data_IF_403906430857
#
_entry.id   IF_403906430857
#
_cell.length_a   1.000
_cell.length_b   1.000
_cell.length_c   1.000
_cell.angle_alpha   90.00
_cell.angle_beta   90.00
_cell.angle_gamma   90.00
#
_symmetry.space_group_name_H-M   'P 1'
#
loop_
_entity.id
_entity.type
_entity.pdbx_description
1 polymer ?
#
# COMPACT_ATOMS: atom_id res chain seq x y z
N UNK A 1 -8.36 1.99 -1.36
CA UNK A 1 -8.00 2.56 -2.69
C UNK A 1 -7.95 3.87 -2.04
N UNK A 2 -7.08 5.14 -2.66
CA UNK A 2 -7.90 6.33 -2.85
C UNK A 2 -6.90 6.62 -4.23
N UNK A 3 -8.31 7.51 -4.93
CA UNK A 3 -7.75 8.35 -6.38
C UNK A 3 -6.71 9.42 -6.06
N UNK A 4 -5.59 9.51 -6.93
CA UNK A 4 -4.71 9.88 -6.49
C UNK A 4 -4.74 11.51 -7.49
N UNK A 5 -5.73 11.87 -8.38
CA UNK A 5 -5.99 13.18 -8.70
C UNK A 5 -6.40 13.98 -7.83
N UNK A 6 -7.46 13.27 -6.72
CA UNK A 6 -7.71 14.48 -6.13
C UNK A 6 -6.60 15.24 -4.99
N UNK A 7 -5.90 14.59 -5.01
CA UNK A 7 -4.48 15.28 -3.99
C UNK A 7 -3.37 16.41 -4.94
N UNK A 8 -4.16 16.13 -6.71
CA UNK A 8 -3.03 16.64 -7.54
C UNK A 8 -3.81 18.28 -7.43
N UNK A 9 -3.73 19.34 -6.62
CA UNK A 9 -4.08 20.66 -6.59
C UNK A 9 -5.25 21.26 -7.06
N UNK A 10 -6.32 21.31 -6.34
CA UNK A 10 -7.41 21.97 -6.87
C UNK A 10 -7.56 23.65 -7.28
N UNK A 11 -6.94 24.08 -7.66
CA UNK A 11 -6.73 25.75 -7.79
C UNK A 11 -5.22 26.43 -8.38
N UNK A 12 -5.60 26.94 -9.43
CA UNK A 12 -4.82 27.92 -10.44
C UNK A 12 -4.26 27.03 -11.27
N UNK A 13 -4.34 26.83 -12.53
CA UNK A 13 -3.90 27.16 -14.05
C UNK A 13 -3.34 25.43 -14.19
N UNK A 14 -2.93 25.19 -15.64
CA UNK A 14 -2.53 23.95 -15.82
C UNK A 14 -0.62 24.29 -16.13
N UNK A 15 -0.40 24.75 -14.90
CA UNK A 15 1.10 24.22 -14.69
C UNK A 15 0.97 22.80 -14.00
N UNK A 16 1.97 22.12 -14.42
CA UNK A 16 2.46 20.72 -14.07
C UNK A 16 3.26 21.11 -13.14
N UNK A 17 3.19 21.25 -11.84
CA UNK A 17 4.07 21.37 -10.80
C UNK A 17 4.64 19.44 -10.74
N UNK A 18 6.03 19.13 -10.87
CA UNK A 18 6.49 18.74 -10.54
C UNK A 18 6.69 18.30 -9.41
N UNK A 19 5.61 18.19 -8.22
CA UNK A 19 5.75 17.61 -7.20
C UNK A 19 5.41 16.46 -6.95
N UNK A 20 6.75 15.72 -5.98
CA UNK A 20 6.76 14.52 -5.75
C UNK A 20 5.08 14.24 -4.99
N UNK A 21 4.35 13.11 -5.12
CA UNK A 21 2.88 13.05 -4.72
C UNK A 21 3.32 11.67 -3.51
N UNK A 22 3.13 12.12 -2.10
CA UNK A 22 3.79 10.78 -1.15
C UNK A 22 2.27 10.65 -0.93
N UNK A 23 1.72 9.30 -0.79
CA UNK A 23 0.78 8.91 -0.58
C UNK A 23 0.93 7.67 0.94
N UNK A 24 0.96 8.23 1.92
CA UNK A 24 0.80 7.34 3.47
C UNK A 24 -0.86 6.50 3.77
N UNK A 25 -0.17 5.58 4.61
CA UNK A 25 -1.14 4.81 4.84
C UNK A 25 -0.90 4.16 6.44
N UNK A 26 -2.02 4.72 7.29
CA UNK A 26 -2.35 3.93 8.47
C UNK A 26 -3.16 2.97 8.66
N UNK A 27 -2.96 1.91 9.20
CA UNK A 27 -4.31 0.73 9.69
C UNK A 27 -4.00 0.79 11.31
N UNK A 28 -4.93 0.79 11.59
CA UNK A 28 -5.46 0.64 12.85
C UNK A 28 -5.88 -0.79 13.20
N UNK A 29 -4.77 -1.89 13.85
CA UNK A 29 -5.13 -3.46 13.71
C UNK A 29 -6.19 -3.68 15.31
N UNK A 30 -6.52 -2.81 15.97
CA UNK A 30 -6.94 -3.29 16.81
C UNK A 30 -8.40 -2.72 16.77
N UNK A 31 -8.72 -1.56 15.85
CA UNK A 31 -10.02 -1.01 15.63
C UNK A 31 -10.89 -1.44 14.27
N UNK A 32 -9.34 -2.04 13.29
CA UNK A 32 -9.78 -2.31 12.10
C UNK A 32 -9.71 -0.81 10.95
N UNK A 33 -9.47 0.04 11.20
CA UNK A 33 -9.83 1.72 10.74
C UNK A 33 -8.22 1.37 9.79
N UNK A 34 -8.53 2.13 8.54
CA UNK A 34 -7.32 2.48 7.99
C UNK A 34 -7.67 3.87 7.64
N UNK A 35 -6.74 4.68 7.39
CA UNK A 35 -6.40 6.02 7.20
C UNK A 35 -5.70 6.47 6.30
N UNK A 36 -5.64 7.25 5.52
CA UNK A 36 -4.73 7.83 4.46
C UNK A 36 -3.92 9.22 4.83
N UNK A 37 -2.77 9.42 3.94
CA UNK A 37 -2.45 10.85 4.13
C UNK A 37 -2.02 11.28 2.58
N UNK A 38 -1.89 12.41 2.07
CA UNK A 38 -1.08 12.75 0.99
C UNK A 38 -0.40 13.85 1.60
N UNK A 39 0.79 13.83 1.14
CA UNK A 39 1.83 15.00 1.61
C UNK A 39 1.57 15.31 3.00
N UNK A 40 2.13 14.30 4.08
CA UNK A 40 1.75 14.71 5.25
C UNK A 40 0.10 14.90 6.05
N UNK A 41 -0.73 15.40 5.27
CA UNK A 41 -2.14 15.63 5.28
C UNK A 41 -2.77 14.67 5.49
N UNK A 42 -3.59 14.62 6.20
CA UNK A 42 -4.68 13.48 6.76
C UNK A 42 -6.09 13.63 5.77
N UNK A 43 -6.30 12.37 4.67
CA UNK A 43 -7.43 12.51 3.73
C UNK A 43 -8.58 12.08 4.55
N UNK A 44 -9.31 13.29 4.03
CA UNK A 44 -10.72 12.70 4.99
C UNK A 44 -11.68 11.41 3.85
N UNK A 45 -11.35 10.61 4.06
CA UNK A 45 -11.49 9.15 3.66
C UNK A 45 -10.68 8.07 4.23
N UNK A 46 -11.51 7.22 4.79
CA UNK A 46 -11.24 5.97 6.10
C UNK A 46 -12.05 4.79 5.20
N UNK A 47 -11.55 3.37 5.66
CA UNK A 47 -11.91 2.60 5.93
C UNK A 47 -12.14 1.54 6.89
N UNK A 48 -13.20 0.98 7.12
CA UNK A 48 -13.44 0.00 7.97
C UNK A 48 -13.31 -1.47 7.81
N UNK A 49 -12.45 -2.65 8.35
CA UNK A 49 -11.84 -3.84 7.68
C UNK A 49 -12.31 -4.47 8.86
N UNK A 50 -13.18 -5.48 8.47
CA UNK A 50 -13.55 -6.64 9.26
C UNK A 50 -12.66 -7.30 10.24
N UNK A 51 -12.67 -7.94 11.31
CA UNK A 51 -11.61 -8.81 11.94
C UNK A 51 -11.18 -10.06 11.55
N UNK A 52 -9.96 -10.77 11.13
CA UNK A 52 -9.76 -11.76 10.50
C UNK A 52 -9.55 -11.33 8.68
N UNK A 53 -9.41 -9.99 8.85
CA UNK A 53 -9.28 -9.77 7.08
C UNK A 53 -7.87 -9.61 6.78
N UNK A 54 -7.28 -10.42 5.63
CA UNK A 54 -6.06 -10.40 5.45
C UNK A 54 -5.88 -9.36 3.82
N UNK A 55 -5.19 -8.14 4.42
CA UNK A 55 -5.01 -6.98 3.43
C UNK A 55 -3.50 -7.08 2.69
N UNK A 56 -3.60 -7.04 1.47
CA UNK A 56 -2.38 -6.83 0.68
C UNK A 56 -2.09 -5.66 0.47
N UNK A 57 -0.95 -4.58 0.35
CA UNK A 57 -0.42 -3.53 -0.21
C UNK A 57 -0.35 -3.31 -1.63
N UNK A 58 -1.31 -2.54 -2.26
CA UNK A 58 -1.11 -2.75 -3.14
C UNK A 58 -1.13 -1.32 -4.10
N UNK A 59 -0.66 -0.92 -5.37
CA UNK A 59 -0.89 0.05 -6.37
C UNK A 59 -1.37 0.11 -7.45
N UNK A 60 -1.90 0.84 -8.01
CA UNK A 60 -2.45 0.68 -9.27
C UNK A 60 -2.11 1.88 -10.22
N UNK A 61 -0.73 1.89 -11.21
CA UNK A 61 -0.34 3.26 -11.82
C UNK A 61 -0.02 2.71 -13.18
N UNK A 62 -0.11 4.03 -13.82
CA UNK A 62 -0.21 3.85 -15.27
C UNK A 62 1.33 4.34 -15.36
N UNK A 63 2.42 3.46 -16.45
CA UNK A 63 3.78 3.91 -16.48
C UNK A 63 3.69 5.08 -17.04
N UNK A 64 4.23 6.48 -16.85
CA UNK A 64 3.86 7.96 -17.60
C UNK A 64 5.63 8.24 -17.83
N UNK A 65 6.39 7.89 -16.97
CA UNK A 65 7.93 8.22 -16.94
C UNK A 65 8.77 7.02 -16.24
N UNK A 66 10.05 7.12 -16.41
CA UNK A 66 11.18 6.24 -15.76
C UNK A 66 10.78 5.97 -14.50
N UNK A 67 10.64 6.46 -13.58
CA UNK A 67 10.10 6.60 -12.28
C UNK A 67 8.87 6.63 -11.74
N UNK A 68 8.27 5.94 -12.09
CA UNK A 68 6.95 5.94 -11.63
C UNK A 68 6.06 5.71 -10.21
N UNK A 69 6.85 5.04 -9.94
CA UNK A 69 6.04 4.35 -8.22
C UNK A 69 7.59 3.82 -7.28
N UNK A 70 7.69 4.61 -6.02
CA UNK A 70 8.96 4.20 -5.51
C UNK A 70 7.75 3.39 -3.71
N UNK A 71 7.68 2.57 -3.76
CA UNK A 71 7.35 1.89 -2.22
C UNK A 71 8.66 2.00 -1.21
N UNK A 72 8.10 2.89 -0.07
CA UNK A 72 9.00 3.13 1.27
C UNK A 72 8.19 2.13 2.37
N UNK A 73 9.29 1.83 3.45
CA UNK A 73 8.67 1.16 4.69
C UNK A 73 9.24 2.14 5.67
N UNK A 74 8.65 3.08 5.82
CA UNK A 74 8.99 3.97 6.97
C UNK A 74 8.75 3.67 8.23
N UNK A 75 8.77 4.72 9.11
CA UNK A 75 8.50 4.81 10.74
C UNK A 75 7.99 5.83 10.85
N UNK A 76 7.09 5.67 11.27
CA UNK A 76 6.60 7.46 11.65
C UNK A 76 6.59 7.42 13.65
N UNK A 77 6.68 8.82 14.05
CA UNK A 77 6.44 9.07 15.47
C UNK A 77 5.21 8.01 15.72
N UNK A 78 6.04 6.92 17.52
CA UNK A 78 4.93 6.24 17.89
C UNK A 78 3.79 5.21 17.35
N UNK A 79 4.52 5.15 15.86
CA UNK A 79 3.49 3.82 15.20
C UNK A 79 4.72 2.77 14.95
N UNK A 80 4.13 1.31 14.74
CA UNK A 80 5.21 0.35 14.69
C UNK A 80 5.16 0.51 13.01
N UNK A 81 6.46 0.33 12.13
CA UNK A 81 6.52 -0.54 11.13
C UNK A 81 5.91 -1.22 10.11
N UNK A 82 5.19 -1.49 8.89
CA UNK A 82 4.38 -2.80 8.55
C UNK A 82 5.56 -4.04 8.66
N UNK A 83 6.42 -3.96 8.43
CA UNK A 83 7.65 -4.88 8.60
C UNK A 83 7.34 -5.61 10.51
N UNK A 84 6.87 -5.14 11.25
CA UNK A 84 6.49 -5.42 12.59
C UNK A 84 5.18 -5.91 12.12
N UNK A 85 4.47 -5.85 11.63
CA UNK A 85 2.79 -6.50 11.32
C UNK A 85 3.33 -7.65 10.31
N UNK A 86 4.27 -7.75 9.48
CA UNK A 86 4.46 -9.08 8.89
C UNK A 86 4.98 -9.87 9.12
N UNK A 87 6.17 -9.55 9.98
CA UNK A 87 7.12 -10.74 10.18
C UNK A 87 6.99 -10.79 12.39
N UNK A 88 6.17 -12.08 12.47
CA UNK A 88 6.42 -12.26 13.79
C UNK A 88 7.70 -12.00 14.86
N UNK A 89 9.07 -12.46 13.96
CA UNK A 89 10.32 -12.07 14.53
C UNK A 89 10.16 -10.50 14.92
N UNK A 90 9.64 -9.94 14.30
CA UNK A 90 10.38 -8.54 14.54
C UNK A 90 8.97 -7.42 14.90
N UNK A 91 7.95 -8.48 15.81
CA UNK A 91 6.64 -7.94 16.24
C UNK A 91 6.82 -6.86 16.94
N UNK A 92 8.47 -6.70 17.85
CA UNK A 92 8.41 -5.35 19.21
C UNK A 92 9.67 -4.79 18.08
N UNK A 93 9.81 -4.93 16.92
CA UNK A 93 10.98 -3.94 16.81
C UNK A 93 10.84 -3.02 16.45
N UNK A 94 11.07 -1.72 16.74
CA UNK A 94 10.03 -0.37 16.16
C UNK A 94 11.10 -0.05 14.75
N UNK A 95 12.15 -0.27 14.69
CA UNK A 95 12.94 -0.34 13.52
C UNK A 95 12.42 -0.91 12.03
N UNK A 96 12.49 -0.07 11.09
CA UNK A 96 11.81 -0.83 9.87
C UNK A 96 12.35 -1.85 9.44
N UNK A 97 12.49 -2.71 8.75
CA UNK A 97 13.35 -4.04 7.86
C UNK A 97 12.70 -4.07 6.85
N UNK A 98 13.14 -4.05 5.93
CA UNK A 98 12.74 -4.69 4.41
C UNK A 98 13.63 -5.82 3.98
N UNK A 99 13.07 -7.35 4.63
CA UNK A 99 13.54 -8.48 4.43
C UNK A 99 13.85 -9.05 2.75
N UNK A 100 14.20 -10.07 2.55
CA UNK A 100 14.65 -10.37 1.31
C UNK A 100 13.02 -10.81 0.46
N UNK A 101 12.00 -11.30 1.59
CA UNK A 101 11.03 -11.97 1.18
C UNK A 101 9.98 -11.10 0.68
N UNK A 102 10.62 -9.67 0.49
CA UNK A 102 9.16 -8.70 0.32
C UNK A 102 9.76 -8.62 -1.41
N UNK A 103 8.61 -8.37 -2.13
CA UNK A 103 8.81 -9.04 -3.21
C UNK A 103 8.01 -8.13 -4.10
N UNK A 104 7.89 -7.47 -5.06
CA UNK A 104 6.88 -6.47 -5.57
C UNK A 104 6.39 -7.37 -6.97
N UNK A 105 4.86 -7.87 -6.64
CA UNK A 105 4.54 -9.01 -8.07
C UNK A 105 3.45 -8.16 -8.98
N UNK A 106 3.70 -8.54 -10.21
CA UNK A 106 3.12 -7.91 -10.85
C UNK A 106 1.71 -8.76 -11.45
N UNK A 107 0.67 -8.48 -11.65
CA UNK A 107 -0.79 -9.29 -12.22
C UNK A 107 0.34 -9.88 -13.43
N UNK A 108 -0.30 -10.94 -13.97
CA UNK A 108 -0.10 -11.58 -15.14
C UNK A 108 -1.43 -12.08 -15.87
N UNK A 109 -1.73 -11.39 -16.94
CA UNK A 109 -3.12 -11.69 -17.77
C UNK A 109 -3.44 -13.00 -18.10
N UNK A 110 -2.94 -14.12 -17.81
CA UNK A 110 -3.07 -15.46 -18.07
C UNK A 110 -1.94 -16.76 -16.73
N UNK A 111 -2.08 -17.32 -16.38
CA UNK A 111 -1.81 -18.46 -15.99
C UNK A 111 -1.97 -19.77 -16.41
N UNK A 112 -1.13 -20.72 -15.92
CA UNK A 112 -1.37 -22.05 -16.09
C UNK A 112 -1.67 -22.56 -14.93
N UNK A 113 -2.99 -23.87 -15.28
CA UNK A 113 -3.38 -24.71 -14.33
C UNK A 113 -3.20 -25.98 -14.95
N UNK A 114 -3.44 -27.04 -13.81
CA UNK A 114 -3.10 -28.31 -14.05
C UNK A 114 -4.47 -28.77 -13.76
N UNK A 115 -4.56 -29.46 -15.08
CA UNK A 115 -6.20 -30.38 -15.58
C UNK A 115 -5.94 -31.62 -14.44
N UNK A 116 -7.12 -31.57 -13.37
CA UNK A 116 -7.77 -32.65 -12.26
C UNK A 116 -7.40 -34.15 -12.93
N UNK A 117 -7.11 -35.56 -12.37
CA UNK A 117 -6.82 -36.08 -13.27
C UNK A 117 -8.02 -36.97 -13.18
N UNK A 118 -9.03 -37.28 -12.41
CA UNK A 118 -10.42 -37.59 -11.87
C UNK A 118 -11.16 -36.11 -11.88
N UNK A 119 -12.53 -36.02 -12.80
CA UNK A 119 -13.39 -34.96 -12.41
C UNK A 119 -14.33 -34.70 -11.23
N UNK A 120 -14.48 -36.59 -10.96
CA UNK A 120 -15.38 -36.75 -10.32
C UNK A 120 -15.54 -37.55 -9.35
N UNK A 121 -14.32 -37.52 -8.37
CA UNK A 121 -13.85 -38.33 -7.48
C UNK A 121 -14.43 -37.06 -5.95
#
# INVERSE_FOLDING_TARGET
MVWGGEFASTGQQARVSHTDLVIGCLVDLATGLMTFTANGKEINTFFQVEPNTKLFPAVFALPTSQNVIQFELGKLKNIMPISAAMFSSERKNPEPQCPPRLAIQALTPVTWSRMPNDPWS
#
